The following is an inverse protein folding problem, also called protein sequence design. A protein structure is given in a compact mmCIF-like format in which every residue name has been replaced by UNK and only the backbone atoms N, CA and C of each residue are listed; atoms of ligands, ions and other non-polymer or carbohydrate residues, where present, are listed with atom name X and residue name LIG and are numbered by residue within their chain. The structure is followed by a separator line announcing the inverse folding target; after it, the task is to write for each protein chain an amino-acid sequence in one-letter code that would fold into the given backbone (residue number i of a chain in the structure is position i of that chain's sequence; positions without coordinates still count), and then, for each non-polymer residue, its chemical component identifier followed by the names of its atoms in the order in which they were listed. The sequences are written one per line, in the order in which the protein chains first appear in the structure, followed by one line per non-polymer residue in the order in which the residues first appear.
data_IF_672148305080
#
_entry.id   IF_672148305080
#
_cell.length_a   1.000
_cell.length_b   1.000
_cell.length_c   1.000
_cell.angle_alpha   90.00
_cell.angle_beta   90.00
_cell.angle_gamma   90.00
#
_symmetry.space_group_name_H-M   'P 1'
#
loop_
_entity.id
_entity.type
_entity.pdbx_description
1 polymer ?
#
# COMPACT_ATOMS: atom_id res chain seq x y z
N UNK A 1 -6.31 40.26 -8.62
CA UNK A 1 -6.65 39.87 -7.10
C UNK A 1 -6.56 37.79 -7.35
N UNK A 2 -7.16 37.23 -8.12
CA UNK A 2 -7.10 35.98 -8.62
C UNK A 2 -5.64 35.51 -8.99
N UNK A 3 -4.86 35.99 -9.09
CA UNK A 3 -3.54 35.58 -9.60
C UNK A 3 -2.77 35.69 -8.76
N UNK A 4 -2.72 36.65 -7.56
CA UNK A 4 -2.31 36.84 -6.21
C UNK A 4 -2.69 35.52 -5.35
N UNK A 5 -3.77 35.01 -5.45
CA UNK A 5 -4.45 33.78 -4.34
C UNK A 5 -3.92 32.88 -4.20
N UNK A 6 -3.89 32.41 -6.47
CA UNK A 6 -3.10 31.36 -7.00
C UNK A 6 -1.43 31.39 -6.46
N UNK A 7 -1.22 32.08 -6.39
CA UNK A 7 0.39 32.04 -6.26
C UNK A 7 0.74 32.21 -4.26
N UNK A 8 -0.29 32.54 -4.13
CA UNK A 8 -0.16 32.12 -2.52
C UNK A 8 -0.29 31.21 -2.20
N UNK A 9 -1.65 30.58 -2.82
CA UNK A 9 -2.17 28.94 -2.26
C UNK A 9 -0.60 28.07 -2.99
N UNK A 10 0.19 28.37 -4.28
CA UNK A 10 1.05 27.38 -4.87
C UNK A 10 2.35 27.44 -3.57
N UNK A 11 2.60 28.96 -2.69
CA UNK A 11 3.50 28.73 -1.86
C UNK A 11 3.22 28.49 -1.01
N UNK A 12 1.97 28.14 -0.07
CA UNK A 12 1.50 27.16 1.15
C UNK A 12 1.62 26.15 0.73
N UNK A 13 0.90 25.40 -0.28
CA UNK A 13 1.23 24.02 -1.11
C UNK A 13 2.73 23.14 -0.69
N UNK A 14 3.93 24.15 -1.53
CA UNK A 14 5.23 24.35 -1.77
C UNK A 14 6.05 23.89 -0.15
N UNK A 15 5.28 24.57 0.93
CA UNK A 15 6.33 25.19 1.62
C UNK A 15 5.77 23.72 2.53
N UNK A 16 4.45 23.72 2.96
CA UNK A 16 4.33 22.18 3.72
C UNK A 16 4.47 21.18 2.88
N UNK A 17 4.61 21.08 1.83
CA UNK A 17 5.41 19.75 1.29
C UNK A 17 7.07 19.35 1.69
N UNK A 18 7.62 20.65 1.12
CA UNK A 18 8.81 21.01 2.12
C UNK A 18 8.96 20.62 3.23
N UNK A 19 8.14 21.07 3.92
CA UNK A 19 7.97 21.21 5.64
C UNK A 19 8.23 19.48 5.81
N UNK A 20 7.34 18.60 5.40
CA UNK A 20 6.97 17.00 5.90
C UNK A 20 7.79 16.37 4.59
N UNK A 21 8.60 16.83 3.87
CA UNK A 21 9.28 16.11 3.58
C UNK A 21 10.52 15.89 4.35
N UNK A 22 10.87 17.48 5.10
CA UNK A 22 12.42 17.53 5.46
C UNK A 22 12.09 16.71 6.99
N UNK A 23 10.75 16.48 7.33
CA UNK A 23 10.84 16.16 8.70
C UNK A 23 11.06 14.31 8.45
N UNK A 24 10.59 13.69 7.44
CA UNK A 24 10.54 12.30 6.88
C UNK A 24 12.30 12.42 7.03
N UNK A 25 12.63 13.00 6.24
CA UNK A 25 13.94 12.38 5.70
C UNK A 25 14.60 12.61 7.05
N UNK A 26 14.56 13.59 8.26
CA UNK A 26 15.19 13.74 9.30
C UNK A 26 14.77 12.37 10.39
N UNK A 27 13.30 12.16 10.24
CA UNK A 27 12.99 10.85 11.40
C UNK A 27 13.38 9.45 10.45
N UNK A 28 13.37 9.39 9.18
CA UNK A 28 13.07 7.97 8.80
C UNK A 28 11.97 7.48 8.80
N UNK A 29 11.00 7.98 9.17
CA UNK A 29 9.72 7.26 9.25
C UNK A 29 9.01 6.73 8.03
N UNK A 30 9.01 6.74 7.28
CA UNK A 30 8.79 6.39 5.98
C UNK A 30 9.59 4.79 5.61
N UNK A 31 10.90 4.28 6.45
CA UNK A 31 11.42 3.67 6.27
C UNK A 31 10.97 2.02 7.46
N UNK A 32 9.94 1.56 7.08
CA UNK A 32 9.54 0.61 7.86
C UNK A 32 9.19 -1.02 7.31
N UNK A 33 10.18 -2.05 8.14
CA UNK A 33 10.63 -3.14 7.87
C UNK A 33 9.04 -4.31 7.47
N UNK A 34 7.96 -3.87 8.25
CA UNK A 34 6.63 -4.96 8.35
C UNK A 34 6.28 -4.44 6.87
N UNK A 35 6.02 -3.56 6.77
CA UNK A 35 5.65 -2.78 5.36
C UNK A 35 6.32 -2.67 3.82
N UNK A 36 7.14 -2.90 3.65
CA UNK A 36 8.41 -3.46 2.97
C UNK A 36 8.32 -5.13 2.70
N UNK A 37 7.98 -5.52 3.89
CA UNK A 37 7.40 -7.09 3.67
C UNK A 37 6.05 -7.49 3.26
N UNK A 38 5.26 -6.39 3.38
CA UNK A 38 4.09 -6.68 3.56
C UNK A 38 2.76 -7.32 4.24
N UNK A 39 3.31 -7.31 5.74
CA UNK A 39 3.01 -7.75 6.94
C UNK A 39 1.94 -6.97 7.70
N UNK A 40 1.55 -5.32 7.05
CA UNK A 40 1.19 -4.30 7.80
C UNK A 40 -0.67 -5.27 8.03
N UNK A 41 -1.30 -6.07 7.68
CA UNK A 41 -2.72 -6.67 7.67
C UNK A 41 -1.87 -7.92 8.57
N UNK A 42 -1.44 -8.37 8.76
CA UNK A 42 -1.41 -9.31 8.89
C UNK A 42 -1.44 -10.01 10.78
N UNK A 43 -2.66 -10.20 11.25
CA UNK A 43 -3.15 -10.37 12.57
C UNK A 43 -2.22 -11.04 13.34
N UNK A 44 -2.12 -12.39 12.80
CA UNK A 44 -1.11 -13.62 13.22
C UNK A 44 0.07 -13.39 13.45
N UNK A 45 0.84 -13.16 12.05
CA UNK A 45 2.16 -13.83 11.84
C UNK A 45 2.36 -12.37 11.73
N UNK A 46 2.03 -11.18 12.56
CA UNK A 46 2.69 -9.74 12.76
C UNK A 46 2.20 -9.36 14.18
N UNK A 47 0.89 -9.19 14.13
CA UNK A 47 0.53 -8.46 15.13
C UNK A 47 0.10 -9.46 16.76
N UNK A 48 -0.24 -10.31 16.82
CA UNK A 48 -0.03 -11.28 18.14
C UNK A 48 1.26 -11.55 18.31
N UNK A 49 2.29 -12.36 16.71
CA UNK A 49 3.08 -12.36 17.53
C UNK A 49 3.95 -11.25 18.27
N UNK A 50 4.00 -10.66 17.66
CA UNK A 50 5.14 -9.18 18.01
C UNK A 50 4.43 -8.91 19.48
N UNK A 51 3.33 -8.79 20.10
CA UNK A 51 2.53 -8.55 20.99
C UNK A 51 3.27 -9.72 21.94
N UNK A 52 3.01 -10.97 21.84
CA UNK A 52 3.00 -11.69 22.60
C UNK A 52 4.55 -12.14 22.78
N UNK A 53 6.01 -11.43 22.00
CA UNK A 53 6.83 -11.66 21.92
C UNK A 53 7.97 -10.38 23.03
N UNK A 54 6.93 -9.58 23.01
CA UNK A 54 6.92 -9.06 23.99
C UNK A 54 6.75 -8.68 25.51
N UNK A 55 5.37 -9.72 25.32
CA UNK A 55 4.75 -9.62 26.99
C UNK A 55 5.17 -11.20 27.53
N UNK A 56 6.38 -12.27 26.91
CA UNK A 56 6.83 -12.94 27.21
C UNK A 56 7.63 -12.81 28.20
N UNK A 57 7.63 -13.24 29.14
CA UNK A 57 9.09 -12.87 30.04
C UNK A 57 10.10 -13.91 29.87
N UNK A 58 10.01 -14.62 29.09
CA UNK A 58 11.42 -15.07 28.67
C UNK A 58 11.72 -15.31 27.38
N UNK A 59 11.06 -14.50 26.44
CA UNK A 59 11.17 -13.44 25.33
C UNK A 59 12.75 -13.31 24.94
N UNK A 60 12.84 -13.28 24.00
CA UNK A 60 14.03 -12.74 22.95
C UNK A 60 14.57 -11.94 22.96
N UNK A 61 13.26 -10.43 23.50
CA UNK A 61 14.39 -9.31 23.72
C UNK A 61 14.53 -8.76 25.46
N UNK A 62 15.02 -9.91 25.80
CA UNK A 62 16.02 -9.78 27.07
C UNK A 62 15.53 -8.82 28.22
N UNK A 63 14.44 -8.67 27.96
CA UNK A 63 13.62 -7.44 29.30
C UNK A 63 12.88 -8.01 30.56
N UNK A 64 13.18 -9.82 30.45
CA UNK A 64 12.45 -10.03 31.93
C UNK A 64 10.84 -9.96 31.61
N UNK A 65 10.34 -9.40 32.43
CA UNK A 65 8.87 -9.35 32.69
C UNK A 65 8.26 -8.23 32.66
N UNK A 66 9.76 -7.15 32.52
CA UNK A 66 9.52 -5.62 32.79
C UNK A 66 8.30 -5.17 31.58
N UNK A 67 7.78 -5.42 30.50
CA UNK A 67 7.00 -5.47 29.68
C UNK A 67 5.48 -5.83 30.09
N UNK A 68 5.82 -6.86 30.42
CA UNK A 68 4.39 -7.45 31.06
C UNK A 68 3.97 -6.83 32.20
N UNK A 69 4.68 -6.47 32.85
CA UNK A 69 4.67 -5.78 34.36
C UNK A 69 3.66 -4.50 33.71
N UNK A 70 4.28 -3.80 32.82
CA UNK A 70 3.85 -2.69 32.22
C UNK A 70 2.08 -2.80 31.41
N UNK A 71 2.06 -4.17 30.85
CA UNK A 71 0.83 -4.15 30.35
C UNK A 71 0.12 -4.50 31.44
N UNK A 72 0.12 -5.17 32.08
CA UNK A 72 -0.71 -5.97 33.45
C UNK A 72 -1.05 -4.34 34.12
N UNK A 73 -0.29 -3.48 34.46
CA UNK A 73 -0.47 -2.66 35.40
C UNK A 73 -1.40 -1.51 34.62
N UNK A 74 -1.79 -1.29 33.59
CA UNK A 74 -2.11 -0.17 32.36
C UNK A 74 -3.59 -1.01 31.95
N UNK A 75 -3.94 -2.34 31.76
CA UNK A 75 -4.92 -2.71 31.35
C UNK A 75 -5.57 -4.51 32.16
N UNK A 76 -5.32 -4.88 32.75
CA UNK A 76 -5.69 -5.83 33.28
C UNK A 76 -6.98 -5.04 34.76
N UNK A 77 -7.95 -5.80 34.99
CA UNK A 77 -9.39 -5.04 35.58
C UNK A 77 -9.59 -5.42 36.64
N UNK A 78 -9.87 -7.43 36.25
CA UNK A 78 -10.09 -7.99 37.33
C UNK A 78 -8.96 -8.28 38.54
N UNK A 79 -7.87 -7.46 38.96
CA UNK A 79 -6.90 -7.99 39.87
C UNK A 79 -6.45 -8.89 40.11
N UNK A 80 -6.56 -10.13 39.01
CA UNK A 80 -6.00 -11.58 39.18
C UNK A 80 -4.76 -11.23 38.86
N UNK A 81 -4.01 -11.79 40.24
CA UNK A 81 -2.19 -11.09 40.44
C UNK A 81 -1.53 -12.73 39.57
N UNK A 82 -1.58 -12.49 37.98
CA UNK A 82 -0.86 -13.52 37.08
C UNK A 82 0.69 -13.72 37.93
N UNK A 83 0.89 -14.36 38.02
CA UNK A 83 2.09 -15.24 38.55
C UNK A 83 3.34 -14.89 37.73
N UNK A 84 3.96 -13.45 37.31
CA UNK A 84 4.35 -13.04 36.62
C UNK A 84 6.09 -14.23 36.15
N UNK A 85 6.48 -14.55 37.23
CA UNK A 85 7.87 -15.16 37.25
C UNK A 85 7.51 -16.71 36.61
N UNK A 86 6.11 -16.81 36.46
CA UNK A 86 5.91 -18.40 36.11
C UNK A 86 5.11 -18.17 35.56
N UNK A 87 4.79 -17.58 34.77
CA UNK A 87 3.42 -17.59 32.89
C UNK A 87 4.15 -17.77 32.22
N UNK A 88 3.16 -18.53 30.88
CA UNK A 88 3.45 -18.74 29.52
C UNK A 88 2.65 -17.54 28.76
N UNK A 89 3.09 -17.54 27.94
CA UNK A 89 2.27 -16.79 26.67
C UNK A 89 2.42 -17.76 25.46
N UNK A 90 1.31 -17.93 25.05
CA UNK A 90 0.83 -18.59 23.72
C UNK A 90 0.17 -17.98 22.96
N UNK A 91 0.46 -17.87 21.53
CA UNK A 91 -0.50 -17.38 20.48
C UNK A 91 -1.03 -18.33 19.91
N UNK A 92 -2.47 -18.65 19.36
CA UNK A 92 -3.45 -18.97 18.67
C UNK A 92 -3.86 -20.47 19.38
N UNK A 93 -3.54 -19.88 21.01
CA UNK A 93 -4.03 -21.08 21.81
C UNK A 93 -5.52 -21.94 21.20
N UNK A 94 -5.21 -23.65 21.59
CA UNK A 94 -6.84 -24.06 20.78
C UNK A 94 -7.07 -24.21 22.06
N UNK A 95 -8.82 -24.16 22.04
CA UNK A 95 -9.23 -24.15 23.61
C UNK A 95 -10.44 -25.57 23.59
N UNK A 96 -10.43 -26.08 22.37
CA UNK A 96 -11.40 -26.95 21.85
C UNK A 96 -11.93 -26.94 20.10
N UNK A 97 -12.54 -27.71 19.40
CA UNK A 97 -13.15 -27.27 17.94
C UNK A 97 -14.33 -26.67 18.72
N UNK A 98 -15.12 -25.72 17.67
CA UNK A 98 -15.96 -25.23 18.01
C UNK A 98 -17.57 -25.86 18.14
N UNK A 99 -17.97 -25.82 19.17
CA UNK A 99 -19.44 -26.69 19.37
C UNK A 99 -20.51 -26.51 18.63
N UNK A 100 -21.45 -27.95 18.54
CA UNK A 100 -22.27 -27.53 17.03
C UNK A 100 -23.38 -26.01 17.54
N UNK A 101 -23.26 -25.90 18.76
CA UNK A 101 -24.22 -24.41 19.05
C UNK A 101 -23.59 -23.14 19.57
N UNK A 102 -22.21 -23.48 18.88
CA UNK A 102 -21.12 -22.30 18.90
C UNK A 102 -20.69 -21.81 20.63
N UNK A 103 -21.17 -22.62 21.10
CA UNK A 103 -21.23 -21.84 22.86
C UNK A 103 -19.77 -22.52 23.41
N UNK A 104 -18.45 -23.15 23.03
CA UNK A 104 -17.28 -23.83 23.70
C UNK A 104 -16.24 -23.81 22.11
N UNK A 105 -15.12 -23.94 22.71
CA UNK A 105 -14.03 -24.34 21.84
C UNK A 105 -13.79 -22.84 21.31
N UNK A 106 -12.91 -23.08 20.35
CA UNK A 106 -11.75 -21.91 19.52
C UNK A 106 -10.80 -21.61 19.70
N UNK A 107 -10.31 -21.05 19.20
CA UNK A 107 -8.73 -20.29 18.99
C UNK A 107 -8.34 -18.66 19.74
N UNK A 108 -7.83 -18.48 20.66
CA UNK A 108 -7.63 -17.28 21.38
C UNK A 108 -6.09 -17.24 20.52
N UNK A 109 -5.98 -15.54 20.51
CA UNK A 109 -4.84 -14.91 19.56
C UNK A 109 -3.71 -15.26 20.20
N UNK A 110 -3.77 -14.60 21.70
CA UNK A 110 -2.86 -14.38 22.79
C UNK A 110 -3.69 -14.94 24.42
N UNK A 111 -2.70 -15.40 24.34
CA UNK A 111 -3.26 -16.35 26.17
C UNK A 111 -1.91 -16.60 27.10
N UNK A 112 -2.00 -15.50 27.83
CA UNK A 112 -1.27 -15.41 29.19
C UNK A 112 -1.70 -16.64 30.39
N UNK A 113 -1.02 -17.23 30.59
CA UNK A 113 -1.56 -18.38 31.55
C UNK A 113 -0.49 -18.33 32.67
N UNK A 114 -0.59 -18.82 33.63
CA UNK A 114 0.19 -19.01 35.01
C UNK A 114 -0.02 -20.43 35.71
N UNK A 115 0.42 -21.18 36.82
CA UNK A 115 -0.03 -22.25 37.30
C UNK A 115 -0.82 -22.19 38.57
N UNK A 116 -1.32 -21.27 38.96
CA UNK A 116 -2.73 -20.94 39.87
C UNK A 116 -3.66 -20.55 39.00
N UNK A 117 -3.89 -20.62 37.66
CA UNK A 117 -5.07 -20.60 36.85
C UNK A 117 -5.81 -19.02 36.55
N UNK A 118 -4.54 -18.07 36.76
CA UNK A 118 -5.00 -16.62 36.56
C UNK A 118 -4.47 -16.52 34.99
N UNK A 119 -5.57 -15.70 34.36
CA UNK A 119 -5.28 -15.48 33.08
C UNK A 119 -5.74 -14.13 31.94
N UNK A 120 -4.88 -13.96 31.47
CA UNK A 120 -5.13 -12.99 30.51
C UNK A 120 -5.34 -13.73 28.98
N UNK A 121 -6.66 -12.99 28.41
CA UNK A 121 -6.51 -13.52 27.42
C UNK A 121 -7.24 -12.06 26.15
N UNK A 122 -6.13 -12.21 25.25
CA UNK A 122 -6.40 -10.91 24.17
C UNK A 122 -7.07 -12.22 22.90
N UNK A 123 -8.19 -11.55 22.32
CA UNK A 123 -8.14 -11.43 20.75
C UNK A 123 -8.27 -9.95 20.56
N UNK A 124 -7.50 -10.06 18.87
CA UNK A 124 -6.23 -9.69 18.24
C UNK A 124 -7.19 -9.41 16.86
N UNK A 125 -7.87 -7.86 16.72
CA UNK A 125 -8.25 -7.64 15.25
C UNK A 125 -7.82 -6.92 14.73
N UNK A 126 -7.21 -6.86 13.08
CA UNK A 126 -6.89 -5.94 12.64
C UNK A 126 -7.75 -5.53 11.71
N UNK A 127 -8.44 -6.64 10.54
CA UNK A 127 -9.47 -6.54 9.62
C UNK A 127 -10.05 -7.40 9.40
N UNK A 128 -9.87 -8.89 10.55
CA UNK A 128 -10.75 -9.52 10.62
C UNK A 128 -12.55 -9.61 11.03
N UNK A 129 -13.49 -10.11 10.63
CA UNK A 129 -14.57 -9.92 11.24
C UNK A 129 -14.42 -11.08 12.24
N UNK A 130 -15.59 -10.46 13.51
CA UNK A 130 -15.86 -11.41 14.44
C UNK A 130 -16.48 -12.46 14.01
N UNK A 131 -16.40 -13.42 14.75
CA UNK A 131 -17.03 -14.99 14.78
C UNK A 131 -18.34 -15.00 15.86
N UNK A 132 -18.86 -15.26 15.70
CA UNK A 132 -20.27 -15.95 16.48
C UNK A 132 -20.08 -16.33 17.96
N UNK A 133 -20.21 -15.22 18.90
CA UNK A 133 -19.90 -15.71 20.20
C UNK A 133 -18.94 -16.02 21.36
N UNK A 134 -17.64 -15.82 19.75
CA UNK A 134 -16.52 -15.65 20.10
C UNK A 134 -15.61 -15.18 21.61
N UNK A 135 -16.60 -14.27 21.74
CA UNK A 135 -16.30 -13.55 23.83
C UNK A 135 -16.50 -14.65 24.57
N UNK A 136 -18.21 -14.92 24.14
CA UNK A 136 -18.39 -15.76 25.07
C UNK A 136 -18.35 -17.21 25.23
N UNK A 137 -17.67 -18.11 24.05
CA UNK A 137 -16.77 -18.97 24.25
C UNK A 137 -15.45 -18.42 25.48
N UNK A 138 -14.75 -17.53 25.12
CA UNK A 138 -13.24 -17.35 26.01
C UNK A 138 -13.43 -17.50 27.28
N UNK A 139 -14.65 -16.26 27.63
CA UNK A 139 -15.44 -15.50 28.60
C UNK A 139 -16.06 -16.97 29.48
N UNK A 140 -16.38 -18.35 28.78
CA UNK A 140 -17.24 -19.73 29.46
C UNK A 140 -15.81 -20.36 30.07
N UNK A 141 -14.68 -20.27 28.71
CA UNK A 141 -13.18 -21.42 29.13
C UNK A 141 -12.68 -20.34 30.25
N UNK A 142 -12.34 -19.48 30.85
CA UNK A 142 -11.98 -18.87 31.70
C UNK A 142 -12.67 -17.40 32.08
N UNK A 143 -13.88 -17.81 33.18
CA UNK A 143 -14.51 -16.66 33.45
C UNK A 143 -13.90 -15.15 34.43
N UNK A 144 -12.62 -15.78 35.17
CA UNK A 144 -12.09 -14.96 35.84
C UNK A 144 -11.17 -14.04 34.61
N UNK A 145 -10.97 -14.54 33.81
CA UNK A 145 -9.71 -13.96 33.06
C UNK A 145 -9.68 -12.61 32.62
N UNK A 146 -8.53 -11.53 32.33
CA UNK A 146 -8.88 -10.62 32.30
C UNK A 146 -9.08 -10.35 30.80
N UNK A 147 -10.38 -10.74 29.93
CA UNK A 147 -10.44 -10.87 28.67
C UNK A 147 -10.56 -9.82 27.78
N UNK A 148 -9.40 -9.11 27.10
CA UNK A 148 -8.85 -8.46 26.37
C UNK A 148 -9.77 -8.19 24.82
N UNK A 149 -10.53 -7.10 24.49
CA UNK A 149 -10.95 -6.99 22.86
C UNK A 149 -10.32 -6.36 22.34
N UNK A 150 -8.85 -6.60 21.25
CA UNK A 150 -7.96 -5.60 20.76
C UNK A 150 -8.32 -5.20 19.19
N UNK A 151 -8.65 -3.55 19.42
CA UNK A 151 -8.90 -3.17 17.48
C UNK A 151 -7.91 -2.27 17.39
N UNK A 152 -7.81 -2.01 15.74
CA UNK A 152 -7.39 -0.47 15.53
C UNK A 152 -8.23 0.64 15.99
N UNK A 153 -8.67 0.84 16.60
CA UNK A 153 -9.47 2.39 17.22
C UNK A 153 -10.58 1.87 18.68
N UNK A 154 -10.17 0.73 19.15
CA UNK A 154 -11.39 0.22 20.05
C UNK A 154 -12.25 0.13 20.43
N UNK A 155 -12.95 -0.27 18.89
CA UNK A 155 -14.56 -0.40 18.63
C UNK A 155 -14.86 -1.64 19.66
N UNK A 156 -16.10 -1.82 19.89
CA UNK A 156 -16.97 -2.31 20.03
C UNK A 156 -17.21 -3.75 19.33
N UNK A 157 -17.18 -5.51 19.76
CA UNK A 157 -17.36 -6.62 18.99
C UNK A 157 -18.95 -6.64 18.60
N UNK A 158 -18.80 -7.43 17.47
CA UNK A 158 -20.57 -7.23 17.37
C UNK A 158 -21.28 -8.07 18.35
N UNK A 159 -22.87 -7.76 18.37
CA UNK A 159 -23.35 -8.16 19.30
C UNK A 159 -23.52 -9.84 19.05
N UNK A 160 -23.48 -10.21 17.78
CA UNK A 160 -23.17 -11.51 17.84
C UNK A 160 -22.35 -12.26 18.30
N UNK A 161 -21.08 -11.51 18.98
CA UNK A 161 -19.81 -11.87 19.11
C UNK A 161 -19.97 -12.55 21.06
N UNK A 162 -19.88 -10.90 21.57
CA UNK A 162 -20.32 -11.06 22.91
C UNK A 162 -21.72 -11.08 23.66
N UNK A 163 -22.52 -11.72 22.67
CA UNK A 163 -24.08 -11.65 23.29
C UNK A 163 -24.19 -11.19 24.61
N UNK A 164 -24.72 -12.11 25.95
CA UNK A 164 -25.06 -11.34 27.24
C UNK A 164 -23.53 -10.94 27.73
N UNK A 165 -22.47 -10.72 27.45
CA UNK A 165 -21.42 -10.45 28.23
C UNK A 165 -21.70 -8.58 28.41
N UNK A 166 -21.44 -8.36 29.13
CA UNK A 166 -21.32 -6.75 29.43
C UNK A 166 -19.73 -6.34 29.51
N UNK A 167 -19.48 -5.17 28.59
CA UNK A 167 -18.13 -4.53 28.59
C UNK A 167 -17.51 -3.90 30.04
N UNK A 168 -16.54 -3.51 30.46
CA UNK A 168 -16.02 -3.45 31.55
C UNK A 168 -16.48 -4.49 32.77
N UNK A 169 -16.84 -5.25 32.91
CA UNK A 169 -17.46 -6.14 34.04
C UNK A 169 -16.68 -7.91 33.05
N UNK A 170 -17.01 -8.24 31.87
CA UNK A 170 -16.95 -9.40 31.57
C UNK A 170 -15.85 -9.17 30.44
N UNK A 171 -15.26 -8.41 29.88
CA UNK A 171 -14.32 -8.05 28.52
C UNK A 171 -13.93 -6.54 28.57
N UNK A 172 -12.70 -6.20 28.46
CA UNK A 172 -12.31 -4.84 28.07
C UNK A 172 -11.78 -4.79 26.80
N UNK A 173 -12.33 -3.67 25.88
CA UNK A 173 -12.21 -3.19 24.57
C UNK A 173 -10.87 -1.97 24.66
N UNK A 174 -9.29 -2.30 24.41
CA UNK A 174 -8.07 -1.55 24.03
C UNK A 174 -8.12 -1.07 22.44
N UNK A 175 -7.57 -0.32 22.30
CA UNK A 175 -7.26 0.51 20.62
C UNK A 175 -5.78 0.06 20.98
N UNK A 176 -5.09 -0.03 19.29
CA UNK A 176 -3.92 -0.12 19.00
C UNK A 176 -3.60 1.46 19.30
N UNK A 177 -4.66 2.18 18.80
CA UNK A 177 -3.91 3.69 18.23
C UNK A 177 -4.07 4.49 19.78
N UNK A 178 -4.28 4.30 20.79
CA UNK A 178 -4.06 5.07 21.98
C UNK A 178 -3.47 4.01 22.82
N UNK A 179 -4.37 2.68 23.16
CA UNK A 179 -3.61 1.97 24.08
C UNK A 179 -2.30 1.29 24.11
N UNK A 180 -2.61 0.63 22.87
CA UNK A 180 -1.46 -0.02 22.80
C UNK A 180 -0.01 0.61 22.24
N UNK A 181 -0.06 1.61 21.72
CA UNK A 181 1.02 2.92 21.69
C UNK A 181 1.30 3.37 22.73
N UNK A 182 0.52 3.78 23.78
CA UNK A 182 0.93 4.43 24.51
C UNK A 182 1.37 3.51 25.72
N UNK A 183 1.45 1.62 25.67
CA UNK A 183 2.25 0.77 26.63
C UNK A 183 3.23 0.69 25.25
N UNK A 184 3.44 0.84 24.48
CA UNK A 184 4.88 0.65 23.72
C UNK A 184 5.60 1.58 23.55
N UNK A 185 4.83 3.04 23.98
CA UNK A 185 6.11 4.24 24.65
C UNK A 185 6.55 4.19 25.94
N UNK A 186 6.02 3.39 26.57
CA UNK A 186 6.61 2.97 28.40
C UNK A 186 7.36 1.98 28.18
N UNK A 187 6.91 1.22 27.26
CA UNK A 187 7.84 -0.33 26.54
C UNK A 187 9.38 0.38 26.34
N UNK A 188 9.04 0.87 25.35
CA UNK A 188 10.16 2.00 24.44
C UNK A 188 11.29 2.84 25.74
N UNK A 189 10.90 3.06 26.31
CA UNK A 189 11.52 3.83 27.45
C UNK A 189 12.15 3.02 28.52
N UNK A 190 11.71 1.65 28.82
CA UNK A 190 12.33 0.98 29.63
C UNK A 190 13.80 0.60 28.63
N UNK A 191 14.16 0.39 27.38
CA UNK A 191 15.14 0.06 26.47
C UNK A 191 15.63 1.23 25.62
N UNK A 192 15.22 2.23 26.28
CA UNK A 192 16.38 3.50 25.74
C UNK A 192 17.49 3.49 25.48
N UNK A 193 18.45 2.82 26.13
CA UNK A 193 19.87 2.16 25.80
C UNK A 193 19.91 0.68 24.75
N UNK A 194 19.02 -0.01 24.71
CA UNK A 194 19.01 -1.06 24.31
C UNK A 194 18.47 -1.09 22.46
N UNK A 195 19.30 -0.37 21.51
CA UNK A 195 18.98 0.08 20.36
C UNK A 195 18.12 -0.94 19.67
N UNK A 196 18.57 -2.29 19.19
CA UNK A 196 17.75 -3.56 18.68
C UNK A 196 16.19 -3.73 18.97
N UNK A 197 15.89 -3.66 20.67
CA UNK A 197 14.77 -3.64 21.13
C UNK A 197 13.83 -2.22 20.66
N UNK A 198 14.51 -1.29 21.12
CA UNK A 198 14.28 -0.02 20.58
C UNK A 198 13.56 0.65 19.92
N UNK A 199 14.30 0.32 18.90
CA UNK A 199 13.83 0.35 17.46
C UNK A 199 12.99 -0.59 16.94
N UNK A 200 12.76 -1.80 17.26
CA UNK A 200 12.19 -2.69 16.71
C UNK A 200 10.83 -2.26 17.26
N UNK A 201 10.79 -1.74 18.48
CA UNK A 201 9.68 -1.15 18.71
C UNK A 201 8.88 0.12 18.00
N UNK A 202 9.81 1.23 17.85
CA UNK A 202 8.99 1.95 17.09
C UNK A 202 9.14 1.87 15.86
N UNK A 203 9.55 0.67 15.03
CA UNK A 203 9.18 0.46 13.83
C UNK A 203 7.76 -0.23 13.92
N UNK A 204 7.35 -0.91 15.57
CA UNK A 204 6.10 -1.11 15.05
C UNK A 204 4.91 0.09 15.53
N UNK A 205 5.43 0.76 16.58
CA UNK A 205 4.46 2.28 16.85
C UNK A 205 4.31 2.85 15.50
N UNK A 206 5.27 3.16 14.69
CA UNK A 206 5.42 3.68 13.46
C UNK A 206 4.25 2.83 12.75
N UNK A 207 4.31 1.80 12.27
CA UNK A 207 3.17 0.78 11.63
C UNK A 207 2.30 1.33 12.45
N UNK A 208 1.74 1.16 13.82
CA UNK A 208 0.39 1.33 14.21
C UNK A 208 -0.14 2.83 14.25
N UNK A 209 0.65 3.82 13.82
CA UNK A 209 0.32 5.46 13.35
C UNK A 209 -0.51 5.26 12.48
N UNK A 210 0.56 4.40 10.96
CA UNK A 210 0.17 3.80 9.44
C UNK A 210 -0.68 3.68 9.83
N UNK A 211 -1.35 2.52 10.25
CA UNK A 211 -2.69 1.54 10.46
C UNK A 211 -4.09 2.81 10.85
N UNK A 212 -3.35 3.48 11.53
CA UNK A 212 -4.39 4.15 12.23
C UNK A 212 -4.92 5.32 11.83
N UNK A 213 -4.36 5.95 10.76
CA UNK A 213 -4.19 7.08 10.30
C UNK A 213 -3.63 8.57 10.77
N UNK A 214 -2.43 8.15 11.89
CA UNK A 214 -1.81 9.08 12.51
C UNK A 214 -0.21 9.67 11.78
N UNK A 215 -0.08 9.10 10.90
CA UNK A 215 1.35 9.41 10.57
C UNK A 215 1.26 10.77 10.08
N UNK A 216 2.74 11.56 9.60
CA UNK A 216 2.92 12.34 9.23
C UNK A 216 2.23 12.84 7.95
N UNK A 217 2.21 11.42 7.21
CA UNK A 217 1.55 11.59 5.99
C UNK A 217 0.36 12.20 6.02
N UNK A 218 -0.75 11.59 6.90
CA UNK A 218 -2.10 12.00 7.32
C UNK A 218 -2.39 13.45 7.70
N UNK A 219 -1.51 13.86 8.93
CA UNK A 219 -1.43 15.16 8.99
C UNK A 219 -1.42 16.33 7.96
N UNK A 220 -0.31 16.08 7.43
CA UNK A 220 -0.13 16.68 6.02
C UNK A 220 -1.59 16.53 4.94
N UNK A 221 -1.73 15.33 4.66
CA UNK A 221 -3.26 15.47 3.84
C UNK A 221 -4.17 16.43 4.28
N UNK A 222 -4.33 16.55 6.09
CA UNK A 222 -5.46 17.24 6.87
C UNK A 222 -5.13 18.60 6.27
N UNK A 223 -3.83 18.93 6.61
CA UNK A 223 -3.17 20.01 6.52
C UNK A 223 -3.78 20.77 4.70
N UNK A 224 -3.70 19.67 3.95
CA UNK A 224 -3.48 20.31 2.33
C UNK A 224 -4.92 20.59 2.47
N UNK A 225 -6.22 19.47 3.26
CA UNK A 225 -7.43 19.47 2.60
C UNK A 225 -7.68 21.18 3.37
N UNK A 226 -7.35 21.35 4.67
CA UNK A 226 -7.73 22.61 4.92
C UNK A 226 -7.59 23.81 3.73
N UNK A 227 -5.77 23.51 3.66
CA UNK A 227 -5.70 24.63 2.84
C UNK A 227 -6.43 24.66 1.46
N UNK A 228 -6.50 23.94 0.62
CA UNK A 228 -7.72 23.61 -0.47
C UNK A 228 -8.79 24.44 -0.10
N UNK A 229 -9.43 23.74 0.77
CA UNK A 229 -11.23 24.21 1.31
C UNK A 229 -11.31 25.64 1.67
N UNK A 230 -9.70 26.60 2.31
CA UNK A 230 -9.61 28.61 2.55
C UNK A 230 -9.25 28.43 0.80
N UNK A 231 -9.33 27.72 -0.25
CA UNK A 231 -8.56 28.43 -1.25
C UNK A 231 -9.68 27.81 -2.24
N UNK A 232 -10.80 27.54 -1.93
CA UNK A 232 -11.61 26.84 -2.82
C UNK A 232 -11.66 27.51 -4.66
N UNK A 233 -11.83 28.28 -4.73
CA UNK A 233 -11.94 29.20 -6.29
C UNK A 233 -10.65 28.76 -6.94
N UNK A 234 -9.35 29.46 -6.31
CA UNK A 234 -8.26 29.07 -6.81
C UNK A 234 -7.61 27.66 -6.79
N UNK A 235 -8.05 26.69 -6.13
CA UNK A 235 -7.84 25.37 -6.37
C UNK A 235 -8.80 24.51 -7.09
N UNK A 236 -9.72 25.09 -8.00
CA UNK A 236 -10.78 24.19 -9.32
C UNK A 236 -9.86 24.87 -9.88
N UNK A 237 -9.57 26.50 -10.04
CA UNK A 237 -9.00 27.25 -11.44
C UNK A 237 -8.19 26.72 -11.51
N UNK A 238 -7.02 25.96 -10.44
CA UNK A 238 -5.88 25.19 -11.13
C UNK A 238 -6.23 23.44 -11.53
N UNK A 239 -7.35 22.69 -10.72
CA UNK A 239 -7.63 21.40 -11.33
C UNK A 239 -8.13 21.96 -12.85
N UNK A 240 -8.86 22.31 -12.81
CA UNK A 240 -9.99 22.66 -14.27
C UNK A 240 -8.85 23.07 -15.56
N UNK A 241 -7.84 23.91 -15.23
CA UNK A 241 -6.31 24.04 -16.14
C UNK A 241 -5.61 23.12 -16.34
N UNK A 242 -5.75 22.00 -15.51
CA UNK A 242 -4.55 21.15 -15.37
C UNK A 242 -4.20 20.21 -16.73
N UNK A 243 -5.56 19.52 -16.73
CA UNK A 243 -5.65 18.80 -18.20
C UNK A 243 -4.97 19.09 -19.38
N UNK A 244 -5.74 20.55 -19.79
CA UNK A 244 -5.80 21.01 -20.83
C UNK A 244 -3.63 21.95 -20.83
N UNK A 245 -3.37 22.24 -19.36
CA UNK A 245 -1.94 22.68 -19.44
C UNK A 245 -0.80 21.24 -20.33
N UNK A 246 -1.41 20.40 -19.34
CA UNK A 246 -0.86 18.85 -19.71
C UNK A 246 -0.93 18.43 -21.52
N UNK A 247 -2.32 18.45 -21.91
CA UNK A 247 -2.26 18.30 -23.37
C UNK A 247 -1.23 19.46 -24.14
N UNK A 248 -0.99 20.64 -23.48
CA UNK A 248 -0.01 21.93 -24.27
C UNK A 248 1.30 21.40 -24.22
N UNK A 249 1.64 20.98 -23.19
CA UNK A 249 2.97 20.59 -22.80
C UNK A 249 3.22 19.30 -23.82
N UNK A 250 2.71 18.30 -24.09
CA UNK A 250 2.79 16.91 -25.05
C UNK A 250 2.63 17.54 -26.49
N UNK A 251 1.81 18.78 -26.68
CA UNK A 251 1.68 19.13 -28.01
C UNK A 251 2.77 19.84 -28.69
N UNK A 252 3.38 21.10 -27.73
CA UNK A 252 4.13 22.44 -27.66
C UNK A 252 6.08 21.99 -27.82
N UNK A 253 6.30 20.85 -26.38
CA UNK A 253 7.16 20.32 -26.32
C UNK A 253 7.49 18.92 -26.51
N UNK A 254 6.85 18.00 -26.08
CA UNK A 254 6.94 16.31 -25.92
C UNK A 254 6.99 15.69 -27.39
N UNK A 255 5.54 16.50 -28.29
CA UNK A 255 5.39 15.82 -29.28
C UNK A 255 6.48 15.96 -30.56
N UNK A 256 6.79 16.99 -30.72
CA UNK A 256 8.18 17.91 -31.61
C UNK A 256 8.99 17.10 -31.64
N UNK A 257 9.58 17.11 -30.14
CA UNK A 257 10.96 15.94 -29.47
C UNK A 257 11.21 15.10 -30.48
N UNK A 258 9.93 14.05 -30.03
CA UNK A 258 9.93 12.73 -30.65
C UNK A 258 9.62 12.31 -31.85
N UNK A 259 8.44 12.69 -32.65
CA UNK A 259 8.44 13.42 -33.76
C UNK A 259 9.95 13.14 -34.70
N UNK A 260 10.72 14.20 -34.42
CA UNK A 260 12.19 14.72 -34.87
C UNK A 260 12.70 13.09 -34.59
N UNK A 261 12.80 13.27 -33.27
CA UNK A 261 13.78 12.04 -33.05
C UNK A 261 13.64 10.55 -33.60
N UNK A 262 12.19 10.32 -34.03
CA UNK A 262 12.10 9.28 -34.63
C UNK A 262 12.15 9.45 -36.21
N UNK A 263 12.25 10.76 -36.76
CA UNK A 263 12.20 10.99 -38.84
C UNK A 263 13.77 10.91 -38.03
N UNK A 264 14.62 10.88 -37.61
CA UNK A 264 16.31 10.91 -37.49
C UNK A 264 16.82 9.74 -38.02
N UNK A 265 15.94 8.57 -36.81
CA UNK A 265 16.13 7.27 -37.26
C UNK A 265 15.15 6.34 -38.33
N UNK A 266 14.80 7.18 -39.37
CA UNK A 266 14.31 6.91 -40.73
C UNK A 266 12.87 5.75 -40.11
N UNK A 267 11.73 6.43 -39.13
CA UNK A 267 10.42 6.56 -38.68
C UNK A 267 9.88 7.87 -38.65
N UNK A 268 8.37 7.27 -39.14
CA UNK A 268 7.02 7.94 -39.24
C UNK A 268 6.41 8.21 -37.57
N UNK A 269 5.76 8.98 -36.93
CA UNK A 269 5.14 9.45 -35.63
C UNK A 269 4.63 9.77 -35.69
N UNK A 270 3.51 9.32 -34.86
CA UNK A 270 2.26 10.44 -34.72
C UNK A 270 1.87 9.75 -33.21
N UNK A 271 1.66 11.26 -32.42
CA UNK A 271 0.99 11.46 -31.37
C UNK A 271 -0.82 11.31 -31.06
N UNK A 272 -1.40 10.10 -30.95
CA UNK A 272 -2.71 10.27 -30.59
C UNK A 272 -3.15 9.86 -29.12
N UNK A 273 -2.32 10.34 -28.50
CA UNK A 273 -3.12 10.67 -27.04
C UNK A 273 -4.08 11.53 -26.43
N UNK A 274 -5.03 10.47 -26.25
CA UNK A 274 -5.68 11.45 -25.82
C UNK A 274 -6.71 11.05 -24.68
N UNK A 275 -6.63 12.05 -23.35
CA UNK A 275 -6.60 11.46 -21.90
C UNK A 275 -8.51 11.23 -21.77
N UNK A 276 -8.69 11.60 -22.67
CA UNK A 276 -10.68 11.03 -22.79
C UNK A 276 -11.38 10.11 -23.16
N UNK A 277 -10.07 9.15 -23.81
CA UNK A 277 -10.38 7.84 -24.37
C UNK A 277 -9.62 6.87 -24.06
N UNK A 278 -9.67 5.90 -23.64
CA UNK A 278 -9.14 4.33 -23.00
C UNK A 278 -8.29 4.33 -24.68
N UNK A 279 -7.40 3.50 -24.89
CA UNK A 279 -7.06 2.87 -26.09
C UNK A 279 -5.96 3.90 -27.07
N UNK A 280 -5.79 5.35 -26.66
CA UNK A 280 -5.23 6.41 -27.12
C UNK A 280 -3.88 6.11 -26.94
N UNK A 281 -2.86 6.69 -27.53
CA UNK A 281 -1.39 6.12 -27.66
C UNK A 281 -0.59 7.14 -28.98
N UNK A 282 0.29 6.45 -28.89
CA UNK A 282 1.71 7.05 -30.36
C UNK A 282 1.88 5.52 -30.82
N UNK A 283 1.88 5.80 -32.36
CA UNK A 283 1.77 5.24 -33.34
C UNK A 283 3.29 5.55 -34.18
N UNK A 284 4.13 4.32 -34.32
CA UNK A 284 5.33 4.76 -35.41
C UNK A 284 5.23 3.87 -36.46
N UNK A 285 5.82 3.79 -37.57
CA UNK A 285 6.14 3.15 -38.04
C UNK A 285 7.07 3.49 -39.66
N UNK A 286 7.72 2.57 -40.45
CA UNK A 286 7.79 3.11 -41.73
C UNK A 286 7.32 2.72 -42.60
N UNK A 287 7.31 3.38 -44.16
CA UNK A 287 6.49 3.70 -45.26
C UNK A 287 6.50 2.08 -45.48
N UNK A 288 7.66 1.03 -45.47
CA UNK A 288 7.49 -0.25 -46.00
C UNK A 288 7.06 -1.22 -45.19
N UNK A 289 6.35 -0.84 -43.86
CA UNK A 289 5.42 -1.78 -43.28
C UNK A 289 4.41 -2.03 -43.43
N UNK A 290 3.56 -3.30 -43.64
CA UNK A 290 2.64 -2.82 -44.14
C UNK A 290 1.28 -3.31 -43.13
N UNK A 291 1.33 -4.07 -42.15
CA UNK A 291 0.35 -4.71 -41.47
C UNK A 291 0.88 -4.45 -39.87
N UNK A 292 1.79 -3.99 -39.43
CA UNK A 292 1.77 -3.70 -37.95
C UNK A 292 2.69 -2.26 -37.45
N UNK A 293 2.17 -1.57 -36.71
CA UNK A 293 3.41 -0.58 -35.89
C UNK A 293 3.68 -0.71 -34.92
N UNK A 294 4.67 -0.01 -34.28
CA UNK A 294 5.20 0.20 -33.18
C UNK A 294 4.14 1.27 -32.37
N UNK A 295 3.71 0.85 -31.10
CA UNK A 295 2.58 1.29 -30.49
C UNK A 295 3.51 1.30 -28.97
N UNK A 296 2.87 2.76 -28.51
CA UNK A 296 3.18 3.12 -27.44
C UNK A 296 1.15 4.15 -26.62
N UNK A 297 0.36 2.37 -26.08
CA UNK A 297 -0.74 2.74 -25.73
C UNK A 297 -1.31 2.74 -24.32
N UNK A 298 -2.14 3.40 -23.70
CA UNK A 298 -2.93 3.16 -22.53
C UNK A 298 -3.84 2.47 -22.94
N UNK A 299 -4.41 1.02 -21.47
CA UNK A 299 -4.94 0.71 -21.65
C UNK A 299 -6.11 1.49 -20.80
N UNK A 300 -6.35 2.28 -20.29
CA UNK A 300 -7.43 3.41 -19.40
C UNK A 300 -6.64 4.83 -19.69
N UNK A 301 -7.59 5.71 -20.32
CA UNK A 301 -6.63 6.94 -20.24
C UNK A 301 -5.81 7.39 -20.25
N UNK A 302 -4.74 7.55 -18.69
CA UNK A 302 -3.51 7.58 -18.95
C UNK A 302 -2.96 7.17 -18.20
N UNK A 303 -3.02 5.78 -18.23
CA UNK A 303 -2.74 4.81 -17.18
C UNK A 303 -2.27 3.52 -18.07
N UNK A 304 -1.66 2.31 -17.18
CA UNK A 304 -1.37 1.04 -17.63
C UNK A 304 -1.16 0.85 -19.01
N UNK A 305 0.20 1.49 -19.59
CA UNK A 305 0.71 1.88 -20.97
C UNK A 305 1.21 0.55 -21.10
N UNK A 306 1.38 0.09 -22.32
CA UNK A 306 1.63 -1.18 -22.98
C UNK A 306 3.16 -0.93 -23.90
N UNK A 307 3.68 -1.33 -24.46
CA UNK A 307 4.66 -0.50 -25.56
C UNK A 307 4.69 -2.11 -26.09
N UNK A 308 4.67 -2.44 -27.84
CA UNK A 308 5.11 -3.23 -29.06
C UNK A 308 4.81 -3.34 -30.05
N UNK A 309 4.29 -4.10 -30.89
CA UNK A 309 4.13 -4.03 -32.23
C UNK A 309 2.32 -4.39 -32.28
N UNK A 310 1.52 -3.73 -32.54
CA UNK A 310 0.22 -3.70 -33.02
C UNK A 310 -0.08 -3.97 -34.26
N UNK A 311 -1.68 -4.33 -34.54
CA UNK A 311 -1.95 -4.36 -35.84
C UNK A 311 -2.58 -3.23 -36.15
N UNK A 312 -2.60 -2.59 -37.44
CA UNK A 312 -2.53 -1.70 -38.39
C UNK A 312 -4.13 -1.32 -38.51
N UNK A 313 -4.62 -2.42 -38.69
CA UNK A 313 -5.95 -2.77 -39.19
C UNK A 313 -7.20 -3.61 -38.11
N UNK A 314 -8.26 -3.91 -37.95
CA UNK A 314 -8.81 -4.53 -36.76
C UNK A 314 -8.25 -6.02 -37.54
N UNK A 315 -7.75 -6.74 -36.57
CA UNK A 315 -6.97 -8.18 -36.81
C UNK A 315 -8.06 -9.45 -37.13
N UNK A 316 -9.39 -9.08 -37.08
CA UNK A 316 -10.81 -10.25 -37.13
C UNK A 316 -11.08 -9.30 -38.39
N UNK A 317 -11.19 -8.66 -38.94
CA UNK A 317 -11.80 -8.70 -40.28
C UNK A 317 -10.44 -8.21 -41.24
N UNK A 318 -9.25 -8.44 -41.22
CA UNK A 318 -8.20 -7.92 -41.93
C UNK A 318 -7.01 -8.42 -40.93
N UNK A 319 -6.72 -9.78 -41.18
CA UNK A 319 -5.89 -10.49 -40.10
C UNK A 319 -4.41 -10.64 -40.62
N UNK A 320 -3.49 -10.39 -40.05
CA UNK A 320 -2.00 -10.00 -40.79
C UNK A 320 -1.56 -11.41 -41.04
N UNK A 321 -0.76 -11.17 -42.06
CA UNK A 321 0.20 -12.56 -42.52
C UNK A 321 0.65 -13.27 -41.66
N UNK A 322 0.11 -14.72 -42.09
CA UNK A 322 0.59 -15.93 -40.92
C UNK A 322 2.45 -15.81 -40.97
N UNK A 323 3.04 -15.30 -41.91
CA UNK A 323 4.51 -15.07 -41.72
C UNK A 323 4.83 -14.06 -41.18
N UNK A 324 4.17 -12.97 -40.87
CA UNK A 324 4.26 -11.38 -39.84
C UNK A 324 4.58 -12.21 -38.53
N UNK A 325 2.94 -12.71 -38.59
CA UNK A 325 2.17 -13.15 -37.32
C UNK A 325 3.12 -14.11 -36.43
N UNK A 326 3.80 -15.37 -37.02
CA UNK A 326 5.04 -16.39 -36.99
C UNK A 326 6.31 -15.52 -36.62
N UNK A 327 6.72 -14.64 -37.88
CA UNK A 327 7.89 -13.82 -37.20
C UNK A 327 7.90 -13.03 -35.51
N UNK A 328 6.86 -12.42 -35.01
CA UNK A 328 6.54 -11.73 -34.12
C UNK A 328 6.39 -13.21 -32.81
N UNK A 329 5.87 -13.51 -33.24
CA UNK A 329 4.95 -14.61 -32.31
C UNK A 329 6.65 -15.83 -31.44
N UNK A 330 7.32 -16.21 -32.75
CA UNK A 330 8.65 -16.79 -32.59
C UNK A 330 10.01 -15.52 -31.45
N UNK A 331 9.31 -14.35 -31.31
CA UNK A 331 9.90 -13.47 -30.45
C UNK A 331 9.79 -13.28 -28.72
N UNK A 332 8.56 -14.12 -28.61
CA UNK A 332 7.60 -13.73 -27.45
C UNK A 332 8.45 -14.80 -26.31
N UNK A 333 8.83 -14.28 -25.37
CA UNK A 333 9.04 -15.18 -24.03
C UNK A 333 8.18 -15.12 -23.01
N UNK A 334 8.58 -15.04 -21.73
CA UNK A 334 8.12 -14.87 -20.49
C UNK A 334 7.59 -13.34 -20.13
N UNK A 335 8.10 -12.47 -21.28
CA UNK A 335 8.01 -10.96 -20.43
C UNK A 335 7.08 -10.85 -21.55
N UNK A 336 7.40 -10.88 -22.68
CA UNK A 336 6.77 -10.59 -23.95
C UNK A 336 5.57 -10.78 -24.04
N UNK A 337 3.99 -10.44 -24.40
CA UNK A 337 2.92 -10.97 -24.63
C UNK A 337 1.87 -11.23 -25.84
N UNK A 338 0.89 -11.29 -26.03
CA UNK A 338 0.02 -11.45 -27.17
C UNK A 338 -1.33 -11.46 -27.21
N UNK A 339 -1.82 -10.83 -28.11
CA UNK A 339 -3.32 -10.57 -28.19
C UNK A 339 -3.55 -10.43 -30.19
N UNK A 340 -4.71 -10.41 -30.15
CA UNK A 340 -5.39 -10.37 -31.51
C UNK A 340 -4.51 -8.91 -32.17
N UNK A 341 -4.99 -7.68 -31.15
CA UNK A 341 -4.68 -6.81 -31.82
C UNK A 341 -2.77 -6.20 -31.48
N UNK A 342 -2.58 -6.89 -30.62
CA UNK A 342 -1.05 -6.77 -30.21
C UNK A 342 -0.36 -8.13 -30.56
N UNK A 343 0.22 -8.40 -31.44
CA UNK A 343 1.16 -10.31 -31.70
C UNK A 343 2.46 -10.08 -31.09
N UNK A 344 2.85 -8.58 -30.27
CA UNK A 344 3.75 -8.67 -29.45
C UNK A 344 4.01 -7.31 -28.94
N UNK A 345 3.80 -7.85 -27.11
CA UNK A 345 3.83 -6.25 -26.36
C UNK A 345 4.22 -6.76 -25.12
N UNK A 346 5.11 -5.41 -24.37
CA UNK A 346 4.80 -5.61 -23.02
C UNK A 346 4.72 -4.27 -22.05
N UNK A 347 4.45 -4.60 -21.04
CA UNK A 347 3.66 -3.43 -19.92
C UNK A 347 5.01 -2.39 -20.07
N UNK A 348 4.68 -1.74 -19.78
CA UNK A 348 5.34 -0.27 -19.95
C UNK A 348 5.99 -0.50 -18.24
N UNK A 349 7.07 0.08 -17.99
CA UNK A 349 7.19 0.18 -16.34
C UNK A 349 7.03 0.72 -15.15
N UNK A 350 6.97 0.75 -14.37
CA UNK A 350 6.63 2.05 -13.09
C UNK A 350 7.40 2.74 -12.88
N UNK A 351 7.74 4.21 -12.90
CA UNK A 351 6.61 4.83 -13.21
C UNK A 351 6.14 5.57 -14.97
N UNK A 352 6.58 5.27 -15.34
CA UNK A 352 6.51 5.26 -17.17
C UNK A 352 5.27 5.08 -17.48
N UNK A 353 4.31 3.96 -16.81
CA UNK A 353 3.39 3.31 -17.26
C UNK A 353 1.75 4.34 -17.25
N UNK A 354 2.34 5.31 -15.94
CA UNK A 354 1.25 6.11 -15.49
C UNK A 354 1.42 7.30 -15.65
N UNK A 355 0.46 8.50 -16.86
CA UNK A 355 0.88 9.88 -16.82
C UNK A 355 -0.57 10.10 -15.35
N UNK A 356 -0.76 9.48 -15.45
CA UNK A 356 -2.14 9.90 -14.04
C UNK A 356 -0.92 10.69 -12.84
N UNK A 357 0.14 10.06 -12.86
CA UNK A 357 1.20 10.76 -11.65
C UNK A 357 1.92 11.64 -11.96
N UNK A 358 2.59 12.84 -10.98
CA UNK A 358 3.43 13.56 -11.96
C UNK A 358 4.84 13.41 -12.30
N UNK A 359 5.53 11.72 -11.84
CA UNK A 359 6.38 10.94 -11.91
C UNK A 359 6.54 11.05 -13.68
N UNK A 360 5.84 10.64 -13.97
CA UNK A 360 5.52 10.73 -15.62
C UNK A 360 5.69 12.04 -16.21
N UNK A 361 5.14 12.98 -15.69
CA UNK A 361 5.11 14.34 -16.14
C UNK A 361 6.56 15.28 -16.09
N UNK A 362 6.88 14.98 -15.21
CA UNK A 362 8.52 14.74 -14.67
C UNK A 362 9.56 14.67 -15.42
N UNK A 363 9.10 13.30 -15.80
CA UNK A 363 9.81 12.10 -17.03
C UNK A 363 9.76 13.01 -18.32
N UNK A 364 8.45 13.11 -19.12
CA UNK A 364 7.89 14.22 -19.91
C UNK A 364 8.82 15.56 -20.22
N UNK A 365 8.66 16.10 -18.67
CA UNK A 365 9.57 17.31 -19.16
C UNK A 365 10.91 17.59 -18.78
N UNK A 366 12.04 16.62 -18.18
CA UNK A 366 13.34 16.78 -18.28
C UNK A 366 13.84 15.97 -19.64
N UNK A 367 13.32 15.50 -20.39
CA UNK A 367 13.63 13.93 -21.51
C UNK A 367 13.40 12.91 -21.03
N UNK A 368 13.44 12.76 -20.06
CA UNK A 368 13.88 11.02 -19.25
C UNK A 368 12.66 9.96 -20.33
N UNK A 369 11.25 10.83 -20.21
CA UNK A 369 10.55 9.76 -20.94
C UNK A 369 10.63 9.65 -22.39
N UNK A 370 11.59 10.71 -22.97
CA UNK A 370 11.70 10.64 -24.22
C UNK A 370 12.88 9.42 -24.46
N UNK A 371 13.51 9.63 -23.78
CA UNK A 371 14.97 8.61 -24.11
C UNK A 371 14.77 6.88 -23.91
N UNK A 372 13.73 6.92 -22.88
CA UNK A 372 12.77 5.40 -22.43
C UNK A 372 11.82 5.21 -23.45
N UNK A 373 11.25 6.00 -24.04
CA UNK A 373 10.68 5.77 -25.48
C UNK A 373 11.57 5.16 -26.46
N UNK A 374 12.42 5.79 -27.02
CA UNK A 374 13.31 5.37 -27.65
C UNK A 374 14.52 4.24 -27.79
N UNK A 375 14.90 3.68 -26.11
CA UNK A 375 15.13 2.75 -26.12
C UNK A 375 14.44 1.48 -26.43
N UNK A 376 12.96 1.96 -25.99
CA UNK A 376 12.21 0.79 -26.14
C UNK A 376 11.76 0.05 -28.08
N UNK A 377 12.03 1.61 -28.49
CA UNK A 377 12.23 2.06 -30.07
C UNK A 377 12.96 0.92 -30.71
N UNK A 378 14.44 1.29 -30.15
CA UNK A 378 15.07 0.61 -30.46
C UNK A 378 14.96 -0.94 -30.45
N UNK A 379 15.09 -1.35 -29.01
CA UNK A 379 15.01 -2.54 -28.77
C UNK A 379 14.21 -3.52 -29.43
N UNK A 380 12.90 -3.28 -29.73
CA UNK A 380 12.17 -3.14 -30.63
C UNK A 380 12.52 -3.49 -32.52
N UNK A 381 13.02 -2.83 -32.45
CA UNK A 381 13.46 -2.74 -33.52
C UNK A 381 14.88 -3.58 -34.15
N UNK A 382 16.03 -3.89 -33.16
CA UNK A 382 16.59 -4.59 -33.03
C UNK A 382 16.19 -6.17 -33.47
N UNK A 383 15.74 -6.64 -32.42
CA UNK A 383 15.11 -7.54 -32.25
C UNK A 383 13.72 -8.24 -33.58
N UNK A 384 13.87 -7.48 -34.47
CA UNK A 384 12.50 -7.66 -35.58
C UNK A 384 14.02 -6.98 -36.93
N UNK A 385 15.43 -6.88 -36.92
CA UNK A 385 15.93 -6.68 -37.29
C UNK A 385 16.00 -7.91 -38.59
N UNK A 386 15.51 -7.71 -40.09
CA UNK A 386 15.66 -8.71 -41.45
C UNK A 386 15.12 -9.85 -41.21
N UNK A 387 13.46 -9.64 -40.44
CA UNK A 387 11.79 -9.51 -40.40
C UNK A 387 11.29 -9.42 -41.34
N UNK A 388 10.27 -9.82 -41.96
CA UNK A 388 9.13 -9.20 -42.63
C UNK A 388 8.08 -8.84 -41.49
N UNK A 389 7.52 -7.33 -41.33
CA UNK A 389 7.02 -6.65 -40.26
C UNK A 389 5.62 -6.08 -41.01
#
# INVERSE_FOLDING_TARGET
MEQLQIKSLLNQVTTLNNHYKKINDLTGENFNVFRILKLEASEVRLHSAFLASLLDPIGSHGQKDTFLKLFIKQFCFKNNAINISNCKVEIEKHIGFISHDRTEGGRIDIAITDDAGNNILIENKIYAGDQNFQLKRYHRHAPNADLIYLTLDGKLPSELSFDDLIQDTHFKCLSYKSDIVSWLEECRKEVAVYPIVRESITQYINLIKYLTNQTLNHTMQRELDHLLLSNLEASFTIADSLDQTLENVLASEFTPKLEEACEKIGLHCVNGINFKRNYSGIWIWKEEWQHVNIGFQFWSTDKDMIYGFTCKQDPVKEPIPDEVKNNLNALADRSLRQNGWWPLYHKMESPYNNWHKYEAWKAITDGTMLSVLLEKIEYLLRITEGKVL
#
